data_IF_470164744967
#
_entry.id   IF_470164744967
#
_cell.length_a   1.000
_cell.length_b   1.000
_cell.length_c   1.000
_cell.angle_alpha   90.00
_cell.angle_beta   90.00
_cell.angle_gamma   90.00
#
_symmetry.space_group_name_H-M   'P 1'
#
loop_
_entity.id
_entity.type
_entity.pdbx_description
1 polymer ?
#
# COMPACT_ATOMS: atom_id res chain seq x y z
N UNK A 1 -52.97 45.15 18.35
CA UNK A 1 -53.18 44.78 16.93
C UNK A 1 -51.94 44.37 16.65
N UNK A 2 -51.62 42.73 17.44
CA UNK A 2 -52.01 41.37 16.67
C UNK A 2 -51.19 41.28 14.93
N UNK A 3 -50.38 40.58 14.87
CA UNK A 3 -50.21 39.75 14.09
C UNK A 3 -48.89 38.51 14.63
N UNK A 4 -49.92 37.22 14.45
CA UNK A 4 -49.49 36.25 15.76
C UNK A 4 -49.01 35.41 14.14
N UNK A 5 -47.85 34.79 14.92
CA UNK A 5 -47.16 33.65 14.54
C UNK A 5 -47.24 32.21 14.64
N UNK A 6 -47.58 32.22 12.75
CA UNK A 6 -48.53 30.74 12.33
C UNK A 6 -48.01 29.99 11.56
N UNK A 7 -46.41 29.69 11.77
CA UNK A 7 -46.13 27.98 11.30
C UNK A 7 -46.20 27.91 9.47
N UNK A 8 -45.42 28.18 8.55
CA UNK A 8 -45.08 27.43 7.82
C UNK A 8 -43.63 26.77 7.03
N UNK A 9 -43.69 25.20 8.49
CA UNK A 9 -42.96 24.33 8.03
C UNK A 9 -42.73 23.45 6.58
N UNK A 10 -42.65 23.99 5.61
CA UNK A 10 -42.52 23.45 4.46
C UNK A 10 -40.94 23.31 3.65
N UNK A 11 -40.50 21.88 3.46
CA UNK A 11 -39.75 21.26 2.84
C UNK A 11 -38.94 21.77 1.26
N UNK A 12 -37.51 22.05 1.42
CA UNK A 12 -36.91 22.10 0.27
C UNK A 12 -35.20 21.73 0.24
N UNK A 13 -35.05 20.45 -0.02
CA UNK A 13 -34.41 20.15 -0.35
C UNK A 13 -33.16 20.79 -1.95
N UNK A 14 -32.08 20.98 -1.86
CA UNK A 14 -31.16 20.86 -2.72
C UNK A 14 -30.65 22.14 -3.20
N UNK A 15 -28.87 21.57 -3.28
CA UNK A 15 -28.12 22.40 -4.33
C UNK A 15 -27.59 23.91 -3.69
N UNK A 16 -26.57 24.10 -3.34
CA UNK A 16 -24.91 23.86 -4.24
C UNK A 16 -23.91 23.36 -3.60
N UNK A 17 -23.34 22.62 -3.70
CA UNK A 17 -21.95 22.47 -2.88
C UNK A 17 -20.94 21.47 -3.60
N UNK A 18 -20.45 22.26 -4.94
CA UNK A 18 -19.64 21.87 -5.44
C UNK A 18 -18.49 22.94 -6.01
N UNK A 19 -17.69 23.14 -5.36
CA UNK A 19 -16.53 23.86 -5.52
C UNK A 19 -15.46 23.26 -4.36
N UNK A 20 -15.07 22.37 -4.27
CA UNK A 20 -14.17 21.43 -3.53
C UNK A 20 -13.77 20.25 -3.68
N UNK A 21 -12.01 20.55 -3.80
CA UNK A 21 -11.48 19.32 -3.65
C UNK A 21 -11.60 18.53 -5.37
N UNK A 22 -10.97 18.54 -5.88
CA UNK A 22 -10.23 17.40 -6.73
C UNK A 22 -8.63 18.10 -7.24
N UNK A 23 -8.05 18.62 -6.41
CA UNK A 23 -6.79 18.47 -6.37
C UNK A 23 -6.40 17.02 -6.03
N UNK A 24 -4.75 16.45 -6.46
CA UNK A 24 -4.25 15.51 -6.08
C UNK A 24 -5.06 13.91 -5.97
N UNK A 25 -4.99 12.93 -7.55
CA UNK A 25 -4.01 12.18 -7.16
C UNK A 25 -3.19 11.93 -8.31
N UNK A 26 -1.98 12.43 -7.86
CA UNK A 26 -0.94 11.99 -8.61
C UNK A 26 -0.78 10.84 -8.63
N UNK A 27 -0.63 10.16 -8.97
CA UNK A 27 -0.65 8.66 -9.53
C UNK A 27 1.05 8.77 -9.36
N UNK A 28 1.69 8.47 -8.56
CA UNK A 28 2.68 8.01 -8.32
C UNK A 28 3.35 6.76 -9.75
N UNK A 29 3.66 7.41 -10.95
CA UNK A 29 3.80 6.02 -11.74
C UNK A 29 4.89 5.04 -11.02
N UNK A 30 4.20 4.12 -9.87
CA UNK A 30 4.72 3.28 -9.48
C UNK A 30 4.91 2.03 -10.78
N UNK A 31 5.66 1.92 -11.21
CA UNK A 31 6.11 0.69 -12.05
C UNK A 31 4.99 -0.43 -11.65
N UNK A 32 3.71 -0.94 -12.37
CA UNK A 32 3.35 -1.46 -12.49
C UNK A 32 3.85 -3.53 -12.43
N UNK A 33 3.87 -4.16 -11.28
CA UNK A 33 4.73 -5.07 -11.06
C UNK A 33 4.92 -5.79 -12.85
N UNK A 34 6.21 -6.18 -12.95
CA UNK A 34 5.82 -6.89 -14.84
C UNK A 34 6.33 -8.60 -14.00
N UNK A 35 5.07 -9.39 -14.97
CA UNK A 35 5.40 -10.49 -14.97
C UNK A 35 4.14 -11.41 -14.86
N UNK A 36 3.94 -12.27 -15.26
CA UNK A 36 2.78 -13.34 -15.09
C UNK A 36 2.35 -13.95 -13.88
N UNK A 37 2.93 -13.88 -12.93
CA UNK A 37 2.81 -14.17 -11.27
C UNK A 37 1.93 -12.84 -10.53
N UNK A 38 2.60 -11.51 -11.27
CA UNK A 38 2.36 -10.40 -10.47
C UNK A 38 1.13 -9.91 -10.19
N UNK A 39 0.19 -10.46 -11.23
CA UNK A 39 -1.26 -10.31 -10.81
C UNK A 39 -1.74 -11.37 -9.81
N UNK A 40 -1.67 -12.40 -10.43
CA UNK A 40 -1.88 -14.01 -9.24
C UNK A 40 -1.08 -13.07 -7.58
N UNK A 41 -0.19 -12.83 -7.35
CA UNK A 41 0.50 -12.58 -5.98
C UNK A 41 -0.32 -11.35 -5.50
N UNK A 42 -0.63 -10.22 -6.76
CA UNK A 42 -1.10 -8.88 -5.87
C UNK A 42 -2.70 -9.45 -5.28
N UNK A 43 -3.29 -10.49 -6.18
CA UNK A 43 -4.39 -10.76 -5.25
C UNK A 43 -3.68 -11.60 -4.30
N UNK A 44 -2.94 -12.33 -3.82
CA UNK A 44 -2.48 -13.12 -2.97
C UNK A 44 -2.38 -12.47 -1.79
N UNK A 45 -2.02 -11.68 -1.76
CA UNK A 45 -1.00 -10.50 -1.00
C UNK A 45 -1.72 -9.12 -1.31
N UNK A 46 -2.61 -8.90 -1.22
CA UNK A 46 -2.88 -7.70 -1.72
C UNK A 46 -3.00 -6.12 -0.92
N UNK A 47 -2.30 -6.46 0.75
CA UNK A 47 -2.18 -5.19 1.41
C UNK A 47 -0.93 -5.96 2.80
N UNK A 48 -0.25 -5.29 3.32
CA UNK A 48 0.53 -5.29 4.54
C UNK A 48 1.77 -5.66 3.99
N UNK A 49 3.12 -5.88 4.76
CA UNK A 49 4.18 -5.80 4.63
C UNK A 49 4.60 -6.80 3.19
N UNK A 50 4.20 -7.37 3.72
CA UNK A 50 4.68 -8.83 2.22
C UNK A 50 3.93 -8.50 0.71
N UNK A 51 3.31 -7.21 0.69
CA UNK A 51 2.28 -6.57 -0.82
C UNK A 51 3.60 -5.95 -1.27
N UNK A 52 3.45 -5.67 -2.64
CA UNK A 52 4.14 -4.80 -3.15
C UNK A 52 4.59 -3.43 -2.85
N UNK A 53 3.67 -2.92 -2.68
CA UNK A 53 3.63 -1.51 -1.93
C UNK A 53 4.49 -1.72 -0.31
N UNK A 54 4.10 -2.61 0.04
CA UNK A 54 4.44 -2.84 1.38
C UNK A 54 6.15 -2.78 1.64
N UNK A 55 6.83 -3.95 0.60
CA UNK A 55 7.72 -4.52 0.16
C UNK A 55 8.64 -3.32 -0.45
N UNK A 56 8.10 -2.33 -1.32
CA UNK A 56 9.16 -1.12 -1.85
C UNK A 56 9.47 -0.11 -0.60
N UNK A 57 8.82 -0.32 0.48
CA UNK A 57 9.17 0.87 1.50
C UNK A 57 10.40 -0.06 2.63
N UNK A 58 10.37 -1.14 2.48
CA UNK A 58 11.05 -1.63 3.18
C UNK A 58 12.59 -2.07 2.97
N UNK A 59 13.99 -2.13 3.51
CA UNK A 59 15.09 -2.44 3.03
C UNK A 59 15.08 -4.03 2.51
N UNK A 60 16.19 -4.44 1.34
CA UNK A 60 15.73 -5.42 0.86
C UNK A 60 15.65 -6.68 1.37
N UNK A 61 16.42 -7.41 2.37
CA UNK A 61 16.50 -8.71 3.13
C UNK A 61 14.71 -8.61 4.48
N UNK A 62 14.85 -7.58 4.99
CA UNK A 62 13.18 -7.29 5.33
C UNK A 62 11.98 -7.36 4.49
N UNK A 63 12.52 -7.03 2.98
CA UNK A 63 11.22 -7.11 1.81
C UNK A 63 11.23 -8.56 1.80
N UNK A 64 12.18 -9.23 1.78
CA UNK A 64 12.01 -10.01 1.13
C UNK A 64 11.89 -11.48 2.22
N UNK A 65 11.90 -11.03 3.35
CA UNK A 65 11.34 -12.17 4.63
C UNK A 65 9.90 -12.08 4.91
N UNK A 66 9.61 -10.53 4.22
CA UNK A 66 8.00 -10.10 4.34
C UNK A 66 7.13 -10.95 3.72
N UNK A 67 7.58 -11.45 2.44
CA UNK A 67 7.09 -12.26 1.42
C UNK A 67 6.83 -13.75 1.49
N UNK A 68 5.59 -13.85 1.07
CA UNK A 68 5.12 -15.67 1.44
C UNK A 68 5.70 -17.01 0.60
N UNK A 69 6.35 -16.35 -0.28
CA UNK A 69 6.86 -17.53 -1.77
C UNK A 69 8.40 -17.56 -1.31
N UNK A 70 9.10 -15.89 -0.75
CA UNK A 70 10.43 -15.95 -0.62
C UNK A 70 11.03 -16.59 0.86
N UNK A 71 10.59 -17.37 0.93
CA UNK A 71 11.14 -17.86 2.72
C UNK A 71 12.24 -19.01 2.30
N UNK A 72 12.09 -19.63 1.23
CA UNK A 72 13.45 -19.85 1.39
C UNK A 72 14.75 -19.40 0.83
N UNK A 73 14.11 -18.71 -0.13
CA UNK A 73 15.29 -17.40 -0.31
C UNK A 73 15.77 -16.97 1.14
N UNK A 74 14.93 -15.92 2.00
CA UNK A 74 15.13 -15.56 3.04
C UNK A 74 15.93 -16.67 3.99
N UNK A 75 15.48 -18.00 3.84
CA UNK A 75 16.65 -18.85 4.97
C UNK A 75 17.86 -19.02 4.59
N UNK A 76 18.15 -19.16 3.10
CA UNK A 76 19.46 -18.73 2.31
C UNK A 76 19.83 -18.06 2.89
N UNK A 77 19.46 -16.06 2.68
CA UNK A 77 20.17 -15.32 3.08
C UNK A 77 20.57 -14.70 4.25
N UNK A 78 19.65 -15.52 5.04
CA UNK A 78 20.08 -15.02 6.52
C UNK A 78 20.13 -15.99 7.52
N UNK A 79 20.98 -16.77 6.50
CA UNK A 79 22.00 -17.97 7.50
C UNK A 79 21.81 -18.68 8.51
N UNK A 80 19.94 -19.25 7.62
CA UNK A 80 19.13 -20.29 8.67
C UNK A 80 19.38 -21.46 7.63
N UNK A 81 19.94 -21.65 6.30
CA UNK A 81 20.14 -22.92 5.82
C UNK A 81 21.84 -23.15 5.65
N UNK A 82 22.31 -22.23 5.82
CA UNK A 82 24.08 -22.19 5.90
C UNK A 82 24.57 -21.15 7.12
N UNK A 83 24.72 -21.25 8.18
CA UNK A 83 25.32 -20.42 8.87
C UNK A 83 26.85 -19.13 8.68
N UNK A 84 27.32 -20.43 7.65
CA UNK A 84 28.56 -19.12 6.80
C UNK A 84 28.44 -17.94 5.95
N UNK A 85 26.64 -18.35 5.73
CA UNK A 85 26.17 -17.38 4.62
C UNK A 85 25.07 -16.19 4.84
N UNK A 86 25.50 -14.97 5.82
CA UNK A 86 24.61 -13.98 6.26
C UNK A 86 24.52 -12.80 5.63
N UNK A 87 23.77 -12.36 4.96
CA UNK A 87 24.39 -11.63 3.85
C UNK A 87 22.57 -10.18 4.08
N UNK A 88 22.49 -10.35 5.13
CA UNK A 88 21.12 -9.80 6.16
C UNK A 88 21.83 -7.79 5.87
N UNK A 89 22.51 -7.90 6.63
CA UNK A 89 23.31 -6.35 6.49
C UNK A 89 23.93 -6.01 5.32
N UNK A 90 24.29 -6.81 4.36
CA UNK A 90 24.85 -6.37 2.98
C UNK A 90 23.94 -5.78 2.11
N UNK A 91 22.60 -6.61 2.11
CA UNK A 91 21.41 -6.53 1.42
C UNK A 91 20.26 -5.48 1.79
N UNK A 92 20.14 -5.09 3.23
CA UNK A 92 19.80 -3.30 3.75
C UNK A 92 21.14 -2.84 3.57
N UNK A 93 22.01 -2.50 3.96
CA UNK A 93 23.07 -1.79 3.85
C UNK A 93 23.06 -0.60 2.18
N UNK A 94 22.63 -1.30 1.39
CA UNK A 94 22.81 -0.31 -0.24
C UNK A 94 21.43 -0.85 -0.91
N UNK A 95 21.48 -0.13 -2.08
CA UNK A 95 20.29 -0.43 -2.94
C UNK A 95 21.11 -1.52 -4.08
N UNK A 96 19.76 -2.31 -4.22
CA UNK A 96 20.06 -3.27 -5.27
C UNK A 96 18.55 -3.83 -5.55
N UNK A 97 18.38 -4.65 -6.63
CA UNK A 97 17.09 -4.70 -7.73
C UNK A 97 16.64 -6.00 -7.23
#
# INVERSE_FOLDING_TARGET
MIVNLKSLAGAGFAMTAAVGLSLGMATTASAAPVGPGCAAYAQQVPNGPGSVQGMAAAPVATAAASNPILTTLTKAVSGQLNPNVNLVDTLNGAEFT
#
